data_IF_273662244344
#
_entry.id   IF_273662244344
#
_cell.length_a   1.000
_cell.length_b   1.000
_cell.length_c   1.000
_cell.angle_alpha   90.00
_cell.angle_beta   90.00
_cell.angle_gamma   90.00
#
_symmetry.space_group_name_H-M   'P 1'
#
loop_
_entity.id
_entity.type
_entity.pdbx_description
1 polymer ?
#
# COMPACT_ATOMS: atom_id res chain seq x y z
N UNK A 1 -4.05 -17.28 15.95
CA UNK A 1 -4.20 -17.30 17.49
C UNK A 1 -2.35 -16.49 17.74
N UNK A 2 -1.62 -18.13 17.84
CA UNK A 2 -0.34 -18.05 18.35
C UNK A 2 0.41 -16.81 17.72
N UNK A 3 0.52 -16.47 16.68
CA UNK A 3 0.83 -15.06 16.16
C UNK A 3 0.52 -13.87 16.57
N UNK A 4 -0.79 -13.65 16.65
CA UNK A 4 -1.87 -12.52 17.32
C UNK A 4 -1.25 -12.82 19.30
N UNK A 5 -1.17 -13.47 19.88
CA UNK A 5 -0.19 -13.88 20.98
C UNK A 5 1.07 -12.86 21.00
N UNK A 6 1.37 -12.95 20.07
CA UNK A 6 2.87 -12.23 20.10
C UNK A 6 2.58 -11.25 19.09
N UNK A 7 2.46 -10.85 17.89
CA UNK A 7 2.66 -9.48 17.57
C UNK A 7 1.19 -8.83 17.76
N UNK A 8 0.07 -8.78 18.35
CA UNK A 8 -0.92 -8.61 18.68
C UNK A 8 -2.05 -8.71 17.04
N UNK A 9 -3.29 -8.13 17.55
CA UNK A 9 -3.94 -8.12 16.36
C UNK A 9 -3.83 -7.24 14.97
N UNK A 10 -3.98 -7.69 13.88
CA UNK A 10 -3.16 -7.31 12.62
C UNK A 10 -4.45 -5.90 12.54
N UNK A 11 -3.70 -5.24 11.92
CA UNK A 11 -4.57 -3.93 11.12
C UNK A 11 -4.07 -4.14 9.72
N UNK A 12 -5.03 -3.97 8.92
CA UNK A 12 -5.12 -4.45 7.53
C UNK A 12 -5.01 -3.32 6.61
N UNK A 13 -5.19 -2.23 7.59
CA UNK A 13 -5.13 -1.51 6.40
C UNK A 13 -4.79 0.73 7.34
N UNK A 14 -4.07 1.13 6.87
CA UNK A 14 -3.77 2.39 7.32
C UNK A 14 -4.56 3.25 6.67
N UNK A 15 -4.73 4.76 6.72
CA UNK A 15 -5.66 5.65 6.44
C UNK A 15 -5.17 7.06 6.08
N UNK A 16 -4.36 6.65 4.46
CA UNK A 16 -3.67 7.62 3.80
C UNK A 16 -4.97 8.98 3.92
N UNK A 17 -5.86 8.42 3.46
CA UNK A 17 -6.84 9.51 3.27
C UNK A 17 -7.23 10.43 4.35
N UNK A 18 -7.10 9.92 5.56
CA UNK A 18 -7.31 10.98 6.79
C UNK A 18 -6.13 11.36 6.82
N UNK A 19 -4.95 11.35 6.83
CA UNK A 19 -3.96 12.05 6.69
C UNK A 19 -3.82 13.27 5.78
N UNK A 20 -3.84 12.80 4.24
CA UNK A 20 -4.24 13.40 2.97
C UNK A 20 -5.25 14.94 3.57
N UNK A 21 -6.56 14.55 4.08
CA UNK A 21 -7.70 15.29 3.89
C UNK A 21 -7.34 16.04 5.19
N UNK A 22 -6.17 15.82 6.14
CA UNK A 22 -5.59 16.69 7.24
C UNK A 22 -6.67 16.12 8.44
N UNK A 23 -7.31 15.04 8.66
CA UNK A 23 -8.18 14.50 9.86
C UNK A 23 -7.18 13.95 10.43
N UNK A 24 -6.01 13.08 9.90
CA UNK A 24 -4.77 12.85 10.95
C UNK A 24 -3.88 13.66 10.97
N UNK A 25 -2.64 13.86 11.58
CA UNK A 25 -1.62 14.16 12.03
C UNK A 25 -0.42 13.64 11.57
N UNK A 26 0.38 14.13 10.95
CA UNK A 26 1.68 13.31 10.67
C UNK A 26 1.95 12.57 11.50
N UNK A 27 2.35 12.88 13.28
CA UNK A 27 2.74 12.04 13.59
C UNK A 27 1.91 10.61 13.55
N UNK A 28 0.59 10.79 13.78
CA UNK A 28 -0.48 9.89 14.13
C UNK A 28 0.09 8.70 12.68
N UNK A 29 -0.01 9.30 11.53
CA UNK A 29 0.09 8.39 10.19
C UNK A 29 1.46 7.54 10.56
N UNK A 30 2.20 8.30 11.07
CA UNK A 30 3.64 7.30 11.21
C UNK A 30 3.78 6.70 12.20
N UNK A 31 2.80 6.89 13.24
CA UNK A 31 2.46 5.48 14.13
C UNK A 31 1.67 4.17 13.60
N UNK A 32 0.55 4.90 13.04
CA UNK A 32 0.02 3.70 12.38
C UNK A 32 0.55 2.86 11.23
N UNK A 33 1.63 3.34 10.49
CA UNK A 33 2.80 3.07 9.93
C UNK A 33 3.56 2.11 10.53
N UNK A 34 4.07 2.83 11.58
CA UNK A 34 4.98 1.90 13.00
C UNK A 34 4.28 0.51 13.57
N UNK A 35 2.89 0.73 13.98
CA UNK A 35 2.55 -0.44 14.23
C UNK A 35 2.36 -1.62 13.14
N UNK A 36 1.85 -1.46 11.84
CA UNK A 36 2.13 -1.82 11.18
C UNK A 36 3.01 -2.88 10.64
N UNK A 37 4.05 -1.76 10.33
CA UNK A 37 5.69 -2.38 10.20
C UNK A 37 6.09 -3.19 11.39
N UNK A 38 6.01 -2.75 12.88
CA UNK A 38 6.00 -3.77 13.86
C UNK A 38 5.42 -5.44 13.93
N UNK A 39 3.63 -5.20 13.47
CA UNK A 39 3.17 -6.09 13.26
C UNK A 39 3.80 -7.24 12.05
N UNK A 40 3.83 -7.12 11.52
CA UNK A 40 4.46 -7.60 10.22
C UNK A 40 6.12 -8.31 10.71
N UNK A 41 7.27 -7.23 11.55
CA UNK A 41 8.14 -7.78 12.04
C UNK A 41 8.16 -9.02 13.09
N UNK A 42 7.11 -8.68 14.08
CA UNK A 42 6.97 -9.72 14.79
C UNK A 42 6.52 -11.18 14.55
N UNK A 43 5.41 -10.87 13.70
CA UNK A 43 4.62 -12.04 13.09
C UNK A 43 5.78 -12.78 12.32
N UNK A 44 6.23 -12.23 11.76
CA UNK A 44 7.88 -12.81 10.46
C UNK A 44 8.63 -13.39 11.72
N UNK A 45 9.35 -12.70 12.80
CA UNK A 45 10.39 -12.97 13.66
C UNK A 45 9.46 -14.22 14.22
N UNK A 46 8.34 -14.17 14.84
CA UNK A 46 7.93 -15.72 15.31
C UNK A 46 7.63 -16.62 14.68
N UNK A 47 6.90 -16.54 13.20
CA UNK A 47 6.95 -17.70 12.19
C UNK A 47 8.49 -18.57 12.41
N UNK A 48 9.40 -17.87 11.74
CA UNK A 48 10.58 -18.37 11.46
C UNK A 48 11.41 -18.93 12.92
N UNK A 49 10.76 -18.60 13.79
CA UNK A 49 11.75 -18.94 15.14
C UNK A 49 10.71 -20.67 15.67
N UNK A 50 9.58 -20.39 15.40
CA UNK A 50 8.71 -21.27 16.11
C UNK A 50 8.26 -22.47 15.06
N UNK A 51 8.58 -22.49 13.52
CA UNK A 51 8.20 -23.52 13.05
C UNK A 51 9.00 -23.79 12.01
N UNK A 52 9.16 -24.77 11.44
CA UNK A 52 9.94 -25.54 10.74
C UNK A 52 9.50 -24.81 9.10
N UNK A 53 10.68 -24.54 8.46
CA UNK A 53 10.67 -23.84 7.31
C UNK A 53 11.85 -24.17 6.15
N UNK A 54 11.47 -24.53 5.09
CA UNK A 54 12.79 -24.78 4.05
C UNK A 54 12.63 -23.69 3.21
N UNK A 55 11.83 -22.68 3.14
CA UNK A 55 11.47 -21.29 2.44
C UNK A 55 9.86 -20.68 2.93
N UNK A 56 10.94 -19.25 3.36
CA UNK A 56 9.80 -18.62 3.61
C UNK A 56 9.37 -17.18 2.89
N UNK A 57 8.34 -16.86 2.64
CA UNK A 57 7.84 -15.48 1.90
C UNK A 57 7.68 -14.44 2.67
N UNK A 58 8.06 -13.37 2.84
CA UNK A 58 7.12 -12.22 3.60
C UNK A 58 6.95 -10.86 2.65
N UNK A 59 5.51 -10.39 3.09
CA UNK A 59 5.78 -9.24 2.49
C UNK A 59 4.88 -7.78 3.18
N UNK A 60 5.84 -6.76 3.25
CA UNK A 60 5.49 -5.44 3.89
C UNK A 60 5.01 -4.44 2.68
N UNK A 61 4.06 -3.77 3.51
CA UNK A 61 3.04 -2.43 2.12
C UNK A 61 3.46 -1.25 2.88
N UNK A 62 3.98 -1.14 4.06
CA UNK A 62 4.14 0.24 4.56
C UNK A 62 5.28 1.45 4.14
N UNK A 63 6.27 0.90 3.18
CA UNK A 63 6.68 1.92 2.30
C UNK A 63 5.89 2.15 0.61
N UNK A 64 5.48 1.17 -0.12
CA UNK A 64 4.24 1.50 -0.83
C UNK A 64 3.24 2.73 -0.62
N UNK A 65 2.69 2.19 0.90
CA UNK A 65 1.42 3.30 1.74
C UNK A 65 2.17 4.86 1.79
N UNK A 66 3.04 4.95 2.20
CA UNK A 66 3.89 6.33 2.55
C UNK A 66 4.38 6.90 1.02
N UNK A 67 4.77 5.98 0.22
CA UNK A 67 5.05 7.31 -1.09
C UNK A 67 3.94 7.02 -2.19
N UNK A 68 2.71 6.09 -2.15
CA UNK A 68 1.78 6.26 -2.85
C UNK A 68 1.24 8.09 -2.03
N UNK A 69 1.27 7.75 -0.79
CA UNK A 69 0.88 9.38 -0.33
C UNK A 69 1.45 10.25 -0.21
N UNK A 70 2.99 10.44 -0.54
CA UNK A 70 4.14 11.94 -0.71
C UNK A 70 5.21 11.84 -1.50
N UNK A 71 5.09 10.44 -2.61
CA UNK A 71 6.34 10.75 -3.41
C UNK A 71 6.28 11.94 -3.90
N UNK A 72 4.80 11.99 -5.15
CA UNK A 72 4.66 13.53 -5.56
C UNK A 72 5.47 14.63 -5.28
N UNK A 73 5.49 14.82 -3.77
CA UNK A 73 5.92 16.06 -2.47
C UNK A 73 7.46 15.82 -2.76
N UNK A 74 8.32 14.86 -3.58
CA UNK A 74 9.56 15.10 -3.36
C UNK A 74 9.92 14.93 -4.58
N UNK A 75 9.05 14.78 -5.52
CA UNK A 75 9.68 14.55 -7.04
C UNK A 75 9.89 15.96 -7.83
N UNK A 76 10.65 16.31 -8.13
CA UNK A 76 10.75 17.70 -8.71
C UNK A 76 9.93 17.77 -9.75
N UNK A 77 9.36 16.61 -11.26
CA UNK A 77 9.20 17.45 -11.77
C UNK A 77 8.01 16.77 -11.69
N UNK A 78 6.96 16.63 -10.92
CA UNK A 78 5.51 16.18 -10.20
C UNK A 78 4.90 17.56 -10.16
N UNK A 79 3.49 17.90 -10.58
CA UNK A 79 3.00 19.45 -10.52
C UNK A 79 2.64 20.14 -8.90
N UNK A 80 2.73 18.67 -7.74
CA UNK A 80 2.45 19.44 -6.33
C UNK A 80 4.11 19.41 -6.21
N UNK A 81 4.94 19.68 -6.37
CA UNK A 81 6.01 19.72 -5.94
C UNK A 81 6.35 20.75 -5.46
N UNK A 82 6.94 20.82 -3.78
CA UNK A 82 7.26 22.57 -3.47
C UNK A 82 8.82 22.27 -2.91
N UNK A 83 9.74 23.27 -3.23
CA UNK A 83 11.00 23.06 -2.05
C UNK A 83 10.68 23.48 -0.47
N UNK A 84 9.18 24.17 -0.47
CA UNK A 84 9.34 24.56 0.99
C UNK A 84 8.25 23.12 1.53
N UNK A 85 7.88 22.10 0.85
CA UNK A 85 7.60 20.82 1.63
C UNK A 85 7.53 19.40 1.26
N UNK A 86 8.59 19.50 0.26
CA UNK A 86 9.72 18.45 -0.38
C UNK A 86 10.55 18.21 1.08
N UNK A 87 11.28 18.78 2.26
CA UNK A 87 11.81 18.30 3.34
C UNK A 87 10.91 17.34 4.10
N UNK A 88 9.78 17.81 4.22
CA UNK A 88 8.88 17.34 5.34
C UNK A 88 8.34 16.06 4.73
N UNK A 89 8.13 16.01 3.24
CA UNK A 89 7.56 14.73 2.82
C UNK A 89 8.87 13.75 2.42
N UNK A 90 9.98 14.07 2.72
CA UNK A 90 11.69 13.32 2.59
C UNK A 90 11.60 12.83 4.37
N UNK A 91 11.28 14.07 5.17
CA UNK A 91 11.20 13.04 6.73
C UNK A 91 10.53 12.48 6.91
N UNK A 92 9.00 12.37 6.41
CA UNK A 92 8.40 11.17 6.40
C UNK A 92 8.63 10.29 5.88
N UNK A 93 8.73 9.86 4.64
CA UNK A 93 9.03 8.50 4.24
C UNK A 93 10.58 7.97 4.60
N UNK A 94 11.21 8.38 5.13
CA UNK A 94 12.14 8.50 5.66
C UNK A 94 11.75 7.49 6.93
N UNK A 95 11.65 8.24 7.99
CA UNK A 95 10.83 7.86 9.32
C UNK A 95 10.25 6.08 8.43
N UNK A 96 9.75 5.91 7.53
CA UNK A 96 9.12 4.55 7.42
C UNK A 96 9.94 3.70 7.22
N UNK A 97 11.14 3.94 6.28
CA UNK A 97 12.15 3.43 5.62
C UNK A 97 12.84 2.42 6.92
N UNK A 98 13.12 3.27 8.28
CA UNK A 98 13.69 3.32 9.18
C UNK A 98 13.24 2.62 10.33
N UNK A 99 11.21 2.56 10.09
CA UNK A 99 10.92 1.49 10.81
C UNK A 99 10.73 0.64 10.57
N UNK A 100 10.75 0.01 8.70
CA UNK A 100 10.59 -1.38 7.88
C UNK A 100 12.12 -1.61 8.76
N UNK A 101 13.33 -0.99 8.23
CA UNK A 101 14.60 -2.02 8.54
C UNK A 101 15.18 -1.70 9.79
N UNK A 102 14.40 -1.19 11.17
CA UNK A 102 14.62 -1.41 11.81
C UNK A 102 13.90 -3.05 12.62
N UNK A 103 12.71 -3.42 11.68
CA UNK A 103 12.16 -5.06 11.35
C UNK A 103 12.83 -5.82 10.53
N UNK A 104 13.18 -5.31 9.89
CA UNK A 104 14.12 -6.57 8.91
C UNK A 104 15.28 -6.89 10.10
N UNK A 105 15.96 -6.15 10.74
CA UNK A 105 16.93 -6.32 11.71
C UNK A 105 16.83 -7.37 12.60
N UNK A 106 15.41 -7.14 13.52
CA UNK A 106 14.60 -8.14 14.30
C UNK A 106 14.17 -9.80 13.52
N UNK A 107 14.03 -9.79 12.14
CA UNK A 107 13.78 -10.67 11.33
C UNK A 107 14.95 -11.62 11.14
N UNK A 108 16.05 -10.80 11.02
CA UNK A 108 17.80 -11.05 10.30
C UNK A 108 18.01 -12.43 11.86
N UNK A 109 17.59 -11.24 12.40
CA UNK A 109 18.58 -11.95 14.15
C UNK A 109 17.48 -13.68 14.22
N UNK A 110 16.37 -13.65 13.56
CA UNK A 110 15.90 -15.36 13.58
C UNK A 110 16.40 -16.22 12.81
N UNK A 111 16.84 -15.69 11.73
CA UNK A 111 17.71 -16.49 10.48
C UNK A 111 19.35 -17.12 10.65
N UNK A 112 19.47 -18.08 10.38
CA UNK A 112 21.19 -18.63 10.69
C UNK A 112 21.91 -18.27 9.26
N UNK A 113 22.27 -17.24 9.22
CA UNK A 113 22.97 -16.51 7.98
C UNK A 113 24.09 -17.42 7.60
N UNK A 114 24.63 -18.50 8.18
CA UNK A 114 25.66 -19.12 7.82
C UNK A 114 24.86 -20.98 6.54
N UNK A 115 23.61 -20.97 6.74
CA UNK A 115 22.55 -21.96 6.35
C UNK A 115 21.49 -21.28 5.54
N UNK A 116 21.16 -20.11 5.16
CA UNK A 116 20.21 -19.32 4.88
C UNK A 116 20.65 -18.15 4.15
N UNK A 117 20.25 -18.14 2.85
CA UNK A 117 20.06 -17.08 2.04
C UNK A 117 18.93 -16.20 2.44
N UNK A 118 19.19 -14.93 2.24
CA UNK A 118 17.96 -13.89 2.40
C UNK A 118 17.99 -13.04 1.38
N UNK A 119 16.88 -12.81 0.73
CA UNK A 119 16.82 -11.97 -0.93
C UNK A 119 15.60 -11.18 -0.47
N UNK A 120 16.02 -9.97 -0.39
CA UNK A 120 15.70 -8.43 -0.31
C UNK A 120 15.16 -7.99 -1.94
N UNK A 121 13.69 -8.27 -2.21
CA UNK A 121 13.42 -7.58 -3.51
C UNK A 121 12.33 -6.68 -3.00
N UNK A 122 11.58 -5.73 -4.25
CA UNK A 122 10.76 -4.90 -4.78
C UNK A 122 10.05 -5.58 -5.66
N UNK A 123 8.77 -5.67 -5.55
CA UNK A 123 7.45 -6.02 -6.83
C UNK A 123 7.64 -4.65 -7.82
N UNK A 124 7.82 -3.51 -7.43
CA UNK A 124 7.81 -2.38 -8.21
C UNK A 124 8.56 -0.93 -7.62
N UNK A 125 9.02 -0.03 -7.99
CA UNK A 125 9.14 1.28 -7.83
C UNK A 125 7.75 2.12 -7.54
N UNK A 126 8.14 3.30 -7.51
CA UNK A 126 7.55 4.36 -7.61
C UNK A 126 7.82 5.63 -8.48
N UNK A 127 6.37 6.50 -8.83
CA UNK A 127 6.71 7.33 -9.33
C UNK A 127 5.73 8.27 -9.62
N UNK A 128 5.58 9.82 -9.88
CA UNK A 128 4.11 10.81 -9.78
C UNK A 128 3.43 10.43 -10.62
N UNK A 129 2.27 10.88 -10.55
CA UNK A 129 0.90 10.91 -10.97
C UNK A 129 0.31 11.94 -11.26
N UNK A 130 0.55 12.67 -12.05
CA UNK A 130 -0.30 14.31 -12.30
C UNK A 130 -1.42 14.22 -12.80
N UNK A 131 -2.02 13.55 -13.16
CA UNK A 131 -3.41 13.22 -13.72
C UNK A 131 -3.57 11.03 -13.66
N UNK A 132 -4.69 11.74 -13.01
CA UNK A 132 -5.75 10.42 -12.70
C UNK A 132 -6.15 10.33 -14.46
N UNK A 133 -6.07 9.09 -15.08
CA UNK A 133 -7.10 8.70 -16.13
C UNK A 133 -8.41 7.81 -15.17
N UNK A 134 -9.42 8.32 -15.56
CA UNK A 134 -10.80 8.43 -15.22
C UNK A 134 -11.25 6.53 -16.63
N UNK A 135 -10.44 5.98 -16.15
CA UNK A 135 -10.07 4.70 -17.25
C UNK A 135 -11.46 4.13 -17.54
N UNK A 136 -12.52 3.95 -16.26
CA UNK A 136 -14.05 3.24 -16.09
C UNK A 136 -15.00 4.22 -17.05
N UNK A 137 -14.76 6.05 -16.91
CA UNK A 137 -15.69 7.11 -17.99
C UNK A 137 -15.18 6.89 -19.40
N UNK A 138 -13.99 7.00 -19.67
CA UNK A 138 -13.11 6.42 -21.29
C UNK A 138 -13.92 5.12 -21.43
N UNK A 139 -13.65 4.27 -20.92
CA UNK A 139 -14.41 2.95 -21.23
C UNK A 139 -16.12 3.01 -21.33
N UNK A 140 -16.07 3.49 -20.45
CA UNK A 140 -18.05 3.93 -20.81
C UNK A 140 -18.70 4.68 -22.03
N UNK A 141 -17.78 5.52 -21.95
CA UNK A 141 -17.90 6.60 -23.14
C UNK A 141 -17.44 5.85 -24.26
N UNK A 142 -16.44 4.70 -24.59
CA UNK A 142 -16.43 4.21 -25.96
C UNK A 142 -17.66 3.43 -26.23
N UNK A 143 -18.07 2.76 -24.89
CA UNK A 143 -19.20 1.64 -25.05
C UNK A 143 -18.73 0.45 -24.52
N UNK A 144 -17.43 0.53 -24.13
CA UNK A 144 -16.98 -0.88 -24.34
C UNK A 144 -16.90 -1.50 -22.45
N UNK A 145 -17.38 -0.41 -21.56
CA UNK A 145 -17.99 -0.78 -19.84
C UNK A 145 -19.43 -0.17 -20.48
N UNK A 146 -20.09 -1.42 -19.44
CA UNK A 146 -21.67 -1.13 -19.69
C UNK A 146 -22.15 -0.79 -18.18
N UNK A 147 -22.89 0.29 -17.51
CA UNK A 147 -23.11 -0.10 -15.97
C UNK A 147 -24.81 -0.49 -16.07
N UNK A 148 -25.63 -1.32 -15.12
CA UNK A 148 -26.83 -0.70 -15.03
C UNK A 148 -27.25 0.13 -13.63
N UNK A 149 -28.02 1.35 -14.43
CA UNK A 149 -28.23 2.31 -13.52
C UNK A 149 -29.79 1.67 -13.13
N UNK A 150 -29.27 1.39 -11.77
CA UNK A 150 -30.70 1.36 -10.75
C UNK A 150 -31.19 2.96 -10.39
N UNK A 151 -32.24 3.11 -10.95
CA UNK A 151 -32.16 4.92 -10.87
C UNK A 151 -33.42 4.56 -9.54
N UNK A 152 -33.87 4.06 -8.91
CA UNK A 152 -34.56 3.56 -7.58
C UNK A 152 -33.73 3.64 -6.52
N UNK A 153 -32.56 3.92 -6.88
CA UNK A 153 -31.81 4.07 -5.20
C UNK A 153 -30.98 5.26 -5.73
N UNK A 154 -31.05 6.22 -4.80
CA UNK A 154 -30.02 7.44 -4.52
C UNK A 154 -28.73 7.13 -4.10
N UNK A 155 -28.40 6.41 -3.97
CA UNK A 155 -26.78 5.18 -3.50
C UNK A 155 -26.13 4.91 -5.02
N UNK A 156 -25.11 5.65 -5.05
CA UNK A 156 -24.20 5.89 -6.22
C UNK A 156 -23.44 4.59 -5.78
N UNK A 157 -23.21 4.04 -4.68
CA UNK A 157 -22.42 2.14 -4.93
C UNK A 157 -23.62 1.20 -5.04
N UNK A 158 -24.75 1.35 -5.57
CA UNK A 158 -25.59 0.31 -6.78
C UNK A 158 -25.96 0.53 -8.06
N UNK A 159 -24.12 1.01 -8.64
CA UNK A 159 -23.72 1.36 -10.02
C UNK A 159 -22.94 -0.38 -9.83
N UNK A 160 -24.30 -1.15 -10.64
CA UNK A 160 -23.45 -2.49 -11.20
C UNK A 160 -22.60 -2.64 -12.60
N UNK A 161 -22.10 -3.43 -12.73
CA UNK A 161 -21.25 -3.83 -14.27
C UNK A 161 -22.36 -4.78 -14.94
N UNK A 162 -23.19 -4.64 -15.91
CA UNK A 162 -23.50 -5.34 -16.94
C UNK A 162 -23.04 -6.07 -18.14
N UNK A 163 -22.34 -7.47 -17.05
CA UNK A 163 -21.47 -8.24 -17.58
C UNK A 163 -21.68 -9.02 -18.74
N UNK A 164 -22.86 -8.37 -19.02
CA UNK A 164 -23.45 -9.19 -20.51
C UNK A 164 -22.94 -8.45 -21.70
N UNK A 165 -23.17 -7.08 -21.38
CA UNK A 165 -22.97 -6.31 -22.92
C UNK A 165 -21.36 -5.13 -22.66
N UNK A 166 -20.76 -5.50 -21.41
CA UNK A 166 -18.88 -5.24 -20.95
C UNK A 166 -18.38 -6.01 -22.05
N UNK A 167 -17.40 -5.39 -22.55
CA UNK A 167 -15.84 -5.79 -23.81
C UNK A 167 -15.13 -5.79 -22.60
N UNK A 168 -14.71 -4.71 -21.71
CA UNK A 168 -13.58 -4.51 -21.07
C UNK A 168 -13.57 -3.56 -19.95
N UNK A 169 -12.86 -4.18 -18.78
CA UNK A 169 -12.95 -3.63 -17.28
C UNK A 169 -12.32 -3.73 -16.42
N UNK A 170 -11.60 -2.36 -16.13
CA UNK A 170 -10.17 -2.30 -16.10
C UNK A 170 -10.25 -3.20 -14.49
N UNK A 171 -9.28 -3.74 -14.20
CA UNK A 171 -9.08 -4.30 -12.46
C UNK A 171 -8.70 -3.20 -11.31
N UNK A 172 -7.58 -2.14 -12.08
CA UNK A 172 -6.83 -1.25 -11.57
C UNK A 172 -7.02 0.20 -12.01
N UNK A 173 -6.95 1.47 -11.71
CA UNK A 173 -6.79 2.11 -12.53
C UNK A 173 -5.71 2.40 -13.96
N UNK A 174 -5.07 1.69 -13.88
CA UNK A 174 -3.89 1.49 -15.07
C UNK A 174 -3.35 0.42 -15.98
N UNK A 175 -5.26 -0.75 -15.37
CA UNK A 175 -5.25 -1.95 -16.00
C UNK A 175 -6.31 -2.17 -16.76
N UNK A 176 -6.78 -2.21 -17.83
CA UNK A 176 -7.66 -3.39 -17.99
C UNK A 176 -7.51 -4.94 -18.67
N UNK A 177 -9.01 -5.41 -18.27
CA UNK A 177 -8.82 -6.76 -19.17
C UNK A 177 -9.75 -6.30 -19.87
N UNK A 178 -9.52 -7.44 -21.15
CA UNK A 178 -10.41 -7.42 -22.64
C UNK A 178 -11.02 -8.48 -22.38
#
# INVERSE_FOLDING_TARGET
>A
KEVEAVAGTYMEVDDPWAFMDGWMTSDLYLEQLGLHANWWGNATSYILENKEWDFAFSWVGTIDHIEHALYAGIEPAARVYSEKTAPFCWHMIREVYRQVDENIGKILEKVDLHNTYVILISDHGMTHLDWNPFVKEHLSRAGLLKYNLDLSTDDPSNLSIDWSQTKCHPLEPCHAHI
#
